data_IF_435361637773
#
_entry.id   IF_435361637773
#
_cell.length_a   1.000
_cell.length_b   1.000
_cell.length_c   1.000
_cell.angle_alpha   90.00
_cell.angle_beta   90.00
_cell.angle_gamma   90.00
#
_symmetry.space_group_name_H-M   'P 1'
#
loop_
_entity.id
_entity.type
_entity.pdbx_description
1 polymer ?
#
# COMPACT_ATOMS: atom_id res chain seq x y z
N UNK A 1 -8.52 -32.09 -7.93
CA UNK A 1 -8.34 -31.15 -7.02
C UNK A 1 -7.09 -30.11 -7.23
N UNK A 2 -6.96 -29.15 -7.31
CA UNK A 2 -5.20 -28.52 -6.99
C UNK A 2 -5.18 -28.47 -5.64
N UNK A 3 -4.18 -29.35 -5.03
CA UNK A 3 -3.68 -29.39 -3.20
C UNK A 3 -3.27 -27.79 -3.51
N UNK A 4 -3.62 -26.81 -2.68
CA UNK A 4 -3.46 -25.60 -2.54
C UNK A 4 -2.36 -25.22 -1.32
N UNK A 5 -1.06 -26.16 -1.46
CA UNK A 5 -0.20 -26.05 -0.93
C UNK A 5 1.26 -25.11 -1.34
N UNK A 6 1.40 -24.42 -2.38
CA UNK A 6 1.87 -23.61 -2.62
C UNK A 6 2.01 -21.86 -2.05
N UNK A 7 2.86 -21.69 -1.54
CA UNK A 7 3.25 -20.44 -0.73
C UNK A 7 2.97 -19.54 -1.66
N UNK A 8 1.98 -18.38 -1.30
CA UNK A 8 1.64 -17.56 -2.36
C UNK A 8 3.09 -16.44 -2.30
N UNK A 9 3.54 -16.31 -3.47
CA UNK A 9 4.14 -15.23 -3.75
C UNK A 9 4.10 -13.93 -3.02
N UNK A 10 5.01 -13.20 -2.81
CA UNK A 10 4.74 -11.40 -1.23
C UNK A 10 4.69 -10.65 -2.96
N UNK A 11 5.24 -11.10 -4.07
CA UNK A 11 4.90 -9.86 -5.03
C UNK A 11 3.13 -10.38 -6.08
N UNK A 12 2.79 -11.43 -5.74
CA UNK A 12 1.49 -11.48 -6.50
C UNK A 12 0.47 -10.58 -4.94
N UNK A 13 0.64 -10.86 -3.59
CA UNK A 13 -0.40 -9.68 -2.89
C UNK A 13 0.26 -8.73 -2.90
N UNK A 14 1.51 -7.84 -2.81
CA UNK A 14 1.96 -6.96 -3.36
C UNK A 14 0.97 -6.13 -4.37
N UNK A 15 1.25 -6.77 -5.75
CA UNK A 15 0.41 -6.34 -6.99
C UNK A 15 -1.25 -6.25 -6.60
N UNK A 16 -1.81 -7.15 -5.57
CA UNK A 16 -3.21 -7.35 -5.33
C UNK A 16 -3.45 -6.36 -4.58
N UNK A 17 -2.50 -6.07 -3.17
CA UNK A 17 -2.93 -4.71 -2.67
C UNK A 17 -3.21 -3.44 -3.25
N UNK A 18 -1.90 -3.25 -3.71
CA UNK A 18 -2.00 -2.23 -4.93
C UNK A 18 -3.23 -1.83 -5.68
N UNK A 19 -3.83 -2.86 -6.81
CA UNK A 19 -5.40 -2.81 -7.29
C UNK A 19 -6.14 -2.84 -6.65
N UNK A 20 -6.10 -3.03 -5.79
CA UNK A 20 -7.42 -3.06 -4.36
C UNK A 20 -7.65 -2.13 -3.66
N UNK A 21 -6.70 -0.94 -3.44
CA UNK A 21 -6.19 0.07 -2.90
C UNK A 21 -7.83 1.34 -3.45
N UNK A 22 -8.51 2.13 -1.85
CA UNK A 22 -9.11 2.40 -2.44
C UNK A 22 -8.66 3.67 -3.32
N UNK A 23 -9.60 4.16 -4.17
CA UNK A 23 -8.94 5.57 -5.29
C UNK A 23 -8.51 6.75 -4.33
N UNK A 24 -8.26 6.89 -3.36
CA UNK A 24 -8.10 8.13 -2.77
C UNK A 24 -6.18 7.65 -2.07
N UNK A 25 -5.70 6.28 -2.86
CA UNK A 25 -4.78 5.73 -2.48
C UNK A 25 -3.83 5.74 -4.25
N UNK A 26 -4.88 5.93 -5.32
CA UNK A 26 -4.21 5.80 -6.50
C UNK A 26 -3.03 6.85 -6.33
N UNK A 27 -2.80 7.73 -6.27
CA UNK A 27 -1.27 8.77 -6.61
C UNK A 27 -0.08 7.48 -5.33
N UNK A 28 -0.69 7.27 -4.77
CA UNK A 28 0.06 6.29 -3.58
C UNK A 28 0.69 5.45 -4.80
N UNK A 29 -0.12 4.68 -5.41
CA UNK A 29 -0.38 3.35 -5.95
C UNK A 29 0.58 3.37 -7.42
N UNK A 30 0.43 4.22 -8.06
CA UNK A 30 1.16 4.83 -8.86
C UNK A 30 2.83 5.21 -8.52
N UNK A 31 2.80 6.02 -7.45
CA UNK A 31 4.40 5.97 -7.27
C UNK A 31 4.92 5.06 -6.98
N UNK A 32 5.01 4.27 -6.64
CA UNK A 32 5.24 2.96 -5.78
C UNK A 32 5.18 2.00 -6.94
N UNK A 33 4.47 1.45 -7.56
CA UNK A 33 4.42 1.44 -9.17
C UNK A 33 5.82 1.66 -10.33
N UNK A 34 5.98 2.80 -9.79
CA UNK A 34 6.97 3.83 -10.86
C UNK A 34 8.37 4.03 -10.01
N UNK A 35 8.70 3.56 -8.62
CA UNK A 35 9.68 3.76 -8.04
C UNK A 35 10.11 2.59 -7.71
N UNK A 36 9.53 1.33 -7.39
CA UNK A 36 10.05 -0.02 -7.36
C UNK A 36 9.56 -0.58 -7.78
N UNK A 37 10.59 -2.28 -7.90
CA UNK A 37 10.56 -3.63 -8.49
C UNK A 37 9.31 -4.30 -7.85
N UNK A 38 8.06 -4.67 -7.76
CA UNK A 38 7.17 -5.15 -6.85
C UNK A 38 7.76 -6.54 -6.34
N UNK A 39 8.84 -7.18 -7.22
CA UNK A 39 9.37 -8.59 -7.14
C UNK A 39 10.20 -8.75 -6.22
N UNK A 40 10.63 -7.41 -5.56
CA UNK A 40 11.85 -7.43 -4.55
C UNK A 40 10.89 -7.18 -3.29
N UNK A 41 10.04 -6.34 -3.24
CA UNK A 41 9.24 -5.71 -2.33
C UNK A 41 8.53 -7.02 -1.26
N UNK A 42 8.68 -6.59 0.33
CA UNK A 42 8.18 -7.64 0.91
C UNK A 42 6.76 -6.58 1.68
N UNK A 43 5.75 -7.85 1.99
CA UNK A 43 4.28 -7.29 2.44
C UNK A 43 4.75 -6.14 3.56
N UNK A 44 5.35 -6.87 4.39
CA UNK A 44 6.02 -5.33 5.53
C UNK A 44 6.02 -4.20 5.55
N UNK A 45 6.79 -4.06 4.52
CA UNK A 45 7.89 -2.81 3.57
C UNK A 45 6.69 -1.64 3.11
N UNK A 46 5.45 -2.79 2.30
CA UNK A 46 4.35 -1.61 1.45
C UNK A 46 3.57 -1.52 2.73
N UNK A 47 3.30 -2.70 3.59
CA UNK A 47 2.22 -1.97 4.33
C UNK A 47 2.90 -0.77 5.73
N UNK A 48 4.15 -0.87 6.47
CA UNK A 48 4.37 0.53 6.74
C UNK A 48 4.60 1.46 6.18
N UNK A 49 4.70 1.50 4.96
CA UNK A 49 4.66 2.75 3.78
C UNK A 49 3.31 3.46 3.66
N UNK A 50 2.14 2.44 3.73
CA UNK A 50 0.64 2.92 3.46
C UNK A 50 0.19 3.44 5.46
N UNK A 51 0.81 2.78 6.06
CA UNK A 51 0.03 3.39 7.01
C UNK A 51 0.93 4.64 7.47
N UNK A 52 2.41 4.74 7.58
CA UNK A 52 2.82 6.27 7.85
C UNK A 52 2.45 7.13 6.36
N UNK A 53 1.54 6.92 5.14
CA UNK A 53 0.81 8.14 4.50
C UNK A 53 0.14 8.22 4.84
N UNK A 54 -1.22 7.15 5.94
CA UNK A 54 -2.50 7.41 6.43
C UNK A 54 -2.33 8.54 7.45
N UNK A 55 -1.07 7.93 8.30
CA UNK A 55 -1.38 8.83 9.55
C UNK A 55 -0.37 10.21 9.21
N UNK A 56 0.05 10.66 8.28
CA UNK A 56 0.49 11.99 7.90
C UNK A 56 -1.00 12.58 7.22
N UNK A 57 -1.51 12.16 6.27
CA UNK A 57 -2.92 12.85 5.77
C UNK A 57 -3.73 13.08 7.14
N UNK A 58 -4.36 12.24 8.12
CA UNK A 58 -4.68 12.53 8.94
C UNK A 58 -4.37 13.76 10.12
N UNK A 59 -3.03 13.32 10.71
CA UNK A 59 -2.08 14.43 11.51
C UNK A 59 -2.60 16.04 10.03
N UNK A 60 -2.72 15.85 9.16
CA UNK A 60 -2.82 16.96 8.01
C UNK A 60 -3.95 17.57 8.49
N UNK A 61 -5.26 16.70 8.51
CA UNK A 61 -6.55 17.06 8.75
C UNK A 61 -7.07 17.71 9.68
N UNK A 62 -6.16 17.03 11.16
CA UNK A 62 -5.93 17.06 12.23
C UNK A 62 -5.76 19.04 12.58
N UNK A 63 -5.36 19.22 12.15
CA UNK A 63 -4.38 20.90 11.92
C UNK A 63 -5.35 21.46 11.41
N UNK A 64 -5.90 20.95 9.92
CA UNK A 64 -6.52 21.79 9.45
C UNK A 64 -7.83 22.27 10.17
N UNK A 65 -8.42 21.08 10.87
CA UNK A 65 -9.63 20.98 11.44
C UNK A 65 -9.58 22.34 12.76
N UNK A 66 -7.96 21.96 12.92
CA UNK A 66 -8.13 23.34 14.85
C UNK A 66 -8.13 24.82 14.32
N UNK A 67 -7.94 24.92 12.74
CA UNK A 67 -7.53 26.25 12.44
C UNK A 67 -8.78 26.78 12.01
N UNK A 68 -10.06 26.19 12.12
CA UNK A 68 -10.98 26.89 11.71
C UNK A 68 -11.98 26.96 13.15
#
# INVERSE_FOLDING_TARGET
MRSCNDKIPDELVVDKILRTLPPRFDHVAVAIEESRNLHDMEIEELQHSQEAHEMRINKRRSNQEQAL
#
